data_IF_338579636753
#
_entry.id   IF_338579636753
#
_cell.length_a   1.000
_cell.length_b   1.000
_cell.length_c   1.000
_cell.angle_alpha   90.00
_cell.angle_beta   90.00
_cell.angle_gamma   90.00
#
_symmetry.space_group_name_H-M   'P 1'
#
loop_
_entity.id
_entity.type
_entity.pdbx_description
1 polymer ?
#
# COMPACT_ATOMS: atom_id res chain seq x y z
N UNK A 1 -11.28 -12.86 -45.51
CA UNK A 1 -10.13 -11.96 -46.25
C UNK A 1 -10.08 -10.82 -45.29
N UNK A 2 -9.38 -10.41 -44.65
CA UNK A 2 -9.12 -9.10 -43.53
C UNK A 2 -10.53 -8.54 -42.50
N UNK A 3 -10.34 -9.13 -41.26
CA UNK A 3 -10.61 -8.24 -40.06
C UNK A 3 -9.09 -8.27 -38.94
N UNK A 4 -8.02 -7.45 -39.10
CA UNK A 4 -7.37 -7.14 -38.15
C UNK A 4 -6.91 -5.95 -37.74
N UNK A 5 -7.07 -5.51 -36.43
CA UNK A 5 -6.12 -4.71 -36.15
C UNK A 5 -6.53 -4.19 -34.34
N UNK A 6 -6.01 -5.19 -33.95
CA UNK A 6 -5.84 -4.99 -31.99
C UNK A 6 -5.00 -3.82 -32.03
N UNK A 7 -5.17 -2.63 -31.48
CA UNK A 7 -4.50 -2.09 -30.67
C UNK A 7 -3.85 -2.75 -29.50
N UNK A 8 -2.53 -2.80 -30.11
CA UNK A 8 -1.39 -3.36 -28.82
C UNK A 8 -0.74 -1.81 -28.25
N UNK A 9 -0.87 -1.60 -27.19
CA UNK A 9 -0.12 -0.41 -26.39
C UNK A 9 1.04 -1.24 -26.03
N UNK A 10 2.25 -1.02 -26.77
CA UNK A 10 3.67 -1.46 -26.60
C UNK A 10 4.38 -0.17 -25.68
N UNK A 11 4.46 -0.32 -24.84
CA UNK A 11 5.95 0.47 -24.05
C UNK A 11 6.80 -0.33 -24.07
N UNK A 12 7.72 0.06 -25.09
CA UNK A 12 9.45 -0.33 -24.97
C UNK A 12 9.69 0.82 -24.82
N UNK A 13 10.91 1.17 -24.06
CA UNK A 13 12.13 1.09 -24.05
C UNK A 13 12.79 1.36 -22.89
N UNK A 14 13.78 1.01 -22.55
CA UNK A 14 15.32 0.98 -21.44
C UNK A 14 16.35 0.62 -22.18
N UNK A 15 16.94 0.19 -23.30
CA UNK A 15 18.00 -0.24 -23.30
C UNK A 15 19.46 0.11 -23.30
N UNK A 16 20.40 0.04 -22.48
CA UNK A 16 21.66 0.46 -21.55
C UNK A 16 22.42 -0.15 -22.63
N UNK A 17 23.14 0.81 -23.46
CA UNK A 17 24.90 0.51 -23.38
C UNK A 17 24.97 1.91 -23.78
N UNK A 18 26.55 2.25 -23.54
CA UNK A 18 27.43 3.08 -24.67
C UNK A 18 27.55 4.40 -24.05
N UNK A 19 28.63 5.12 -23.44
CA UNK A 19 29.34 6.14 -22.77
C UNK A 19 29.38 7.30 -23.99
N UNK A 20 28.76 7.85 -24.00
CA UNK A 20 29.51 9.32 -24.80
C UNK A 20 29.16 10.97 -23.96
N UNK A 21 30.44 11.36 -23.39
CA UNK A 21 30.29 12.77 -22.87
C UNK A 21 29.70 13.75 -23.66
N UNK A 22 28.31 14.07 -23.21
CA UNK A 22 27.48 15.24 -23.65
C UNK A 22 27.32 15.84 -22.27
N UNK A 23 27.86 17.26 -22.20
CA UNK A 23 27.42 18.64 -21.25
C UNK A 23 25.93 18.39 -21.01
N UNK A 24 25.43 17.81 -19.75
CA UNK A 24 23.92 17.32 -19.76
C UNK A 24 23.53 19.36 -19.36
N UNK A 25 22.96 19.80 -20.01
CA UNK A 25 22.38 20.95 -19.80
C UNK A 25 21.20 20.81 -19.20
N UNK A 26 21.68 21.28 -17.58
CA UNK A 26 19.85 21.04 -16.52
C UNK A 26 18.88 21.43 -17.06
N UNK A 27 18.20 20.72 -17.50
CA UNK A 27 16.54 21.00 -17.25
C UNK A 27 16.49 21.26 -16.12
N UNK A 28 15.97 22.48 -16.06
CA UNK A 28 15.45 22.76 -14.16
C UNK A 28 14.13 21.85 -14.57
N UNK A 29 13.99 21.22 -13.23
CA UNK A 29 12.79 19.82 -13.39
C UNK A 29 11.68 21.31 -12.25
N UNK A 30 11.30 22.04 -13.38
CA UNK A 30 9.88 23.14 -12.82
C UNK A 30 8.98 22.28 -12.27
N UNK A 31 8.94 21.19 -11.42
CA UNK A 31 7.57 20.68 -10.58
C UNK A 31 7.56 21.49 -9.70
N UNK A 32 5.76 21.87 -9.73
CA UNK A 32 5.43 23.22 -8.74
C UNK A 32 5.53 22.52 -7.18
N UNK A 33 6.72 22.76 -6.85
CA UNK A 33 6.42 22.54 -5.16
C UNK A 33 5.22 23.10 -4.73
N UNK A 34 4.36 22.29 -4.42
CA UNK A 34 2.95 22.04 -3.79
C UNK A 34 3.44 22.89 -2.44
N UNK A 35 2.82 24.25 -2.32
CA UNK A 35 3.16 24.64 -0.78
C UNK A 35 2.66 24.11 -0.03
N UNK A 36 3.65 23.60 0.88
CA UNK A 36 3.33 22.85 2.59
C UNK A 36 1.97 23.04 2.78
N UNK A 37 2.08 24.37 3.13
CA UNK A 37 0.85 24.70 3.51
C UNK A 37 -0.46 23.87 2.76
N UNK A 38 -0.39 24.01 1.68
CA UNK A 38 -1.90 23.49 1.03
C UNK A 38 -1.74 22.13 1.36
N UNK A 39 -0.49 21.41 1.73
CA UNK A 39 -0.57 19.90 1.70
C UNK A 39 -0.95 19.78 3.47
N UNK A 40 -0.76 20.51 3.97
CA UNK A 40 -0.95 20.48 5.77
C UNK A 40 -2.77 20.69 5.58
N UNK A 41 -3.14 21.60 4.95
CA UNK A 41 -4.67 22.02 4.89
C UNK A 41 -5.50 20.93 4.29
N UNK A 42 -4.87 19.61 3.43
CA UNK A 42 -5.42 18.57 2.98
C UNK A 42 -5.58 17.71 3.85
N UNK A 43 -4.50 17.16 4.84
CA UNK A 43 -4.09 16.50 5.77
C UNK A 43 -5.05 16.70 6.54
N UNK A 44 -5.21 17.96 7.30
CA UNK A 44 -6.58 18.51 8.57
C UNK A 44 -7.55 18.24 8.18
N UNK A 45 -7.89 18.03 7.03
CA UNK A 45 -9.41 18.26 6.54
C UNK A 45 -9.35 16.46 6.53
N UNK A 46 -8.74 15.70 5.83
CA UNK A 46 -8.78 14.27 5.78
C UNK A 46 -8.93 13.46 7.53
N UNK A 47 -8.27 14.17 8.38
CA UNK A 47 -7.71 13.72 9.69
C UNK A 47 -9.13 14.28 10.65
N UNK A 48 -9.40 14.86 10.18
CA UNK A 48 -10.42 15.73 10.93
C UNK A 48 -12.25 14.81 10.42
N UNK A 49 -12.21 14.27 9.50
CA UNK A 49 -13.68 13.48 8.73
C UNK A 49 -12.98 11.72 10.33
N UNK A 50 -11.74 12.14 10.72
CA UNK A 50 -11.68 10.32 11.55
C UNK A 50 -11.02 10.92 13.08
N UNK A 51 -12.09 10.19 13.91
CA UNK A 51 -12.31 10.65 15.27
C UNK A 51 -10.97 9.49 15.51
N UNK A 52 -10.58 9.16 15.51
CA UNK A 52 -9.31 7.35 15.43
C UNK A 52 -8.00 7.85 14.94
N UNK A 53 -7.72 9.02 14.26
CA UNK A 53 -6.53 9.84 13.62
C UNK A 53 -6.34 11.00 14.23
N UNK A 54 -4.94 11.16 14.43
CA UNK A 54 -5.15 12.62 15.16
C UNK A 54 -3.30 12.97 14.44
N UNK A 55 -3.01 14.08 13.99
CA UNK A 55 -1.46 14.67 13.33
C UNK A 55 -1.15 15.32 14.59
N UNK A 56 0.48 14.68 14.74
CA UNK A 56 0.96 14.58 15.97
C UNK A 56 2.58 15.57 15.63
N UNK A 57 2.94 16.67 16.34
CA UNK A 57 4.19 17.45 15.77
C UNK A 57 5.37 17.05 16.59
N UNK A 58 5.04 15.85 17.99
CA UNK A 58 6.37 15.86 18.57
C UNK A 58 6.44 14.09 18.99
N UNK A 59 7.06 13.81 18.82
CA UNK A 59 7.42 12.28 18.63
C UNK A 59 6.94 11.76 19.63
N UNK A 60 7.72 12.81 21.58
CA UNK A 60 7.06 11.86 22.36
C UNK A 60 6.00 11.14 22.96
N UNK A 61 4.80 11.65 21.95
CA UNK A 61 3.60 11.76 21.94
C UNK A 61 3.27 10.32 21.65
N UNK A 62 4.20 9.78 20.82
CA UNK A 62 4.29 8.18 20.48
C UNK A 62 4.78 6.98 21.50
N UNK A 63 5.37 8.16 22.59
CA UNK A 63 6.28 6.88 23.40
C UNK A 63 4.98 6.32 24.59
N UNK A 64 3.81 7.26 24.49
CA UNK A 64 3.05 6.56 25.46
C UNK A 64 2.16 5.18 24.82
N UNK A 65 2.38 4.66 26.31
CA UNK A 65 2.03 2.88 26.10
C UNK A 65 0.41 2.88 25.53
N UNK A 66 0.03 3.44 25.04
CA UNK A 66 -1.99 3.50 24.81
C UNK A 66 -2.35 4.06 23.29
N UNK A 67 -1.38 4.47 22.62
CA UNK A 67 -1.34 4.81 21.19
C UNK A 67 -0.36 4.52 20.30
N UNK A 68 -0.67 4.10 19.21
CA UNK A 68 0.22 3.86 18.17
C UNK A 68 0.30 5.23 17.45
N UNK A 69 1.33 4.83 16.34
CA UNK A 69 1.88 5.65 15.40
C UNK A 69 2.32 5.21 14.21
N UNK A 70 2.17 6.35 12.82
CA UNK A 70 2.49 5.97 11.86
C UNK A 70 3.17 7.09 11.09
N UNK A 71 3.96 6.89 10.00
CA UNK A 71 4.32 8.17 8.84
C UNK A 71 3.47 7.97 8.07
N UNK A 72 2.62 8.71 7.77
CA UNK A 72 1.56 9.01 6.34
C UNK A 72 2.62 9.26 5.24
N UNK A 73 2.01 8.73 4.11
CA UNK A 73 2.75 9.03 2.44
C UNK A 73 3.12 10.21 2.34
N UNK A 74 3.23 11.07 3.08
CA UNK A 74 3.59 12.61 2.67
C UNK A 74 4.72 12.92 4.56
N UNK A 75 4.59 12.43 4.92
CA UNK A 75 5.67 12.40 6.25
C UNK A 75 5.11 13.39 7.05
N UNK A 76 4.19 12.80 7.44
CA UNK A 76 3.52 13.59 8.65
C UNK A 76 3.26 12.59 9.91
N UNK A 77 3.71 12.89 10.60
CA UNK A 77 3.31 11.91 11.99
C UNK A 77 1.82 11.66 12.33
N UNK A 78 1.06 10.66 12.47
CA UNK A 78 -0.36 10.47 12.52
C UNK A 78 -0.44 9.80 13.67
N UNK A 79 -1.50 9.98 14.98
CA UNK A 79 -1.48 9.02 16.56
C UNK A 79 -2.93 8.44 15.62
N UNK A 80 -2.82 7.42 16.01
CA UNK A 80 -4.01 6.47 15.63
C UNK A 80 -4.14 5.18 17.10
N UNK A 81 -5.45 4.80 17.35
CA UNK A 81 -6.29 3.90 18.54
C UNK A 81 -6.51 3.10 17.65
N UNK A 82 -6.01 2.03 17.63
CA UNK A 82 -6.23 0.38 16.62
C UNK A 82 -7.81 0.14 17.42
N UNK A 83 -9.13 -0.11 16.87
CA UNK A 83 -10.28 -0.86 17.00
C UNK A 83 -9.98 -2.57 17.12
N UNK A 84 -10.49 -3.04 17.61
CA UNK A 84 -10.68 -4.44 17.85
C UNK A 84 -10.37 -5.51 16.49
N UNK A 85 -10.84 -5.05 15.65
CA UNK A 85 -10.47 -5.41 14.36
C UNK A 85 -9.26 -5.61 14.18
N UNK A 86 -8.82 -3.69 13.72
CA UNK A 86 -7.47 -3.12 13.52
C UNK A 86 -6.47 -4.60 15.01
N UNK A 87 -6.69 -4.16 15.50
CA UNK A 87 -5.61 -5.41 16.42
C UNK A 87 -5.25 -6.48 16.59
N UNK A 88 -6.71 -7.17 16.45
CA UNK A 88 -7.10 -8.46 15.58
C UNK A 88 -5.74 -8.97 14.86
N UNK A 89 -5.85 -7.85 13.61
CA UNK A 89 -4.83 -7.89 12.11
C UNK A 89 -3.27 -7.15 12.99
N UNK A 90 -3.19 -6.64 13.55
CA UNK A 90 -1.87 -6.25 13.93
C UNK A 90 -1.62 -7.16 14.66
N UNK A 91 -2.03 -7.97 15.92
CA UNK A 91 -0.96 -9.66 15.98
C UNK A 91 -0.79 -9.95 15.56
N UNK A 92 -1.60 -10.33 14.38
CA UNK A 92 -1.67 -11.78 13.40
C UNK A 92 -0.06 -10.85 12.69
N UNK A 93 0.38 -9.87 12.48
CA UNK A 93 1.24 -9.24 11.67
C UNK A 93 2.74 -9.42 12.62
N UNK A 94 1.92 -8.99 14.05
CA UNK A 94 3.77 -8.95 14.89
C UNK A 94 4.10 -10.84 14.83
N UNK A 95 2.84 -11.65 14.97
CA UNK A 95 3.23 -12.90 15.50
C UNK A 95 3.44 -13.69 14.08
N UNK A 96 3.59 -13.25 12.55
CA UNK A 96 3.68 -14.01 11.33
C UNK A 96 5.34 -13.78 11.12
N UNK A 97 6.03 -14.72 10.74
CA UNK A 97 7.18 -15.09 10.70
C UNK A 97 7.46 -16.18 9.01
N UNK A 98 8.72 -15.66 8.65
CA UNK A 98 8.83 -16.15 6.82
C UNK A 98 9.58 -17.14 7.13
N UNK A 99 8.79 -18.09 6.27
CA UNK A 99 9.43 -19.07 6.55
C UNK A 99 10.87 -19.49 5.68
N UNK A 100 11.21 -20.65 7.12
CA UNK A 100 13.09 -20.58 6.63
C UNK A 100 12.90 -21.80 5.78
N UNK A 101 12.16 -22.76 5.46
CA UNK A 101 12.32 -23.76 4.24
C UNK A 101 12.32 -22.58 2.67
N UNK A 102 13.66 -23.23 2.43
CA UNK A 102 13.59 -23.19 0.51
C UNK A 102 14.40 -21.28 0.46
N UNK A 103 14.07 -20.56 1.77
CA UNK A 103 15.39 -19.60 1.78
C UNK A 103 16.53 -19.64 1.47
N UNK A 104 17.12 -18.53 0.97
CA UNK A 104 18.67 -18.31 1.00
C UNK A 104 19.26 -16.72 0.14
N UNK A 105 20.60 -16.53 0.81
CA UNK A 105 20.62 -15.68 0.87
C UNK A 105 21.33 -14.79 -0.71
N UNK A 106 21.17 -13.27 -1.15
CA UNK A 106 21.56 -13.27 -2.17
C UNK A 106 22.69 -12.03 -1.76
N UNK A 107 23.93 -11.98 -2.50
CA UNK A 107 25.15 -11.37 -2.40
C UNK A 107 24.16 -10.04 -2.46
N UNK A 108 24.66 -8.85 -2.01
CA UNK A 108 24.49 -7.29 -2.05
C UNK A 108 22.87 -7.43 -1.50
N UNK A 109 22.01 -8.55 -1.02
CA UNK A 109 20.88 -8.11 -0.44
C UNK A 109 20.69 -8.34 1.12
N UNK A 110 21.45 -8.01 1.62
CA UNK A 110 21.26 -8.44 3.31
C UNK A 110 19.86 -8.23 3.89
N UNK A 111 19.34 -7.17 3.38
CA UNK A 111 17.47 -7.03 4.44
C UNK A 111 16.77 -7.58 3.69
N UNK A 112 17.07 -8.92 2.31
CA UNK A 112 16.03 -9.39 1.79
C UNK A 112 16.22 -10.97 2.04
N UNK A 113 15.52 -11.80 2.04
CA UNK A 113 15.19 -13.07 2.17
C UNK A 113 14.80 -13.40 0.64
N UNK A 114 15.91 -14.22 -0.16
CA UNK A 114 15.18 -14.94 -1.49
C UNK A 114 14.88 -16.40 -1.09
N UNK A 115 13.27 -16.91 -1.70
CA UNK A 115 13.23 -18.34 -1.73
C UNK A 115 12.89 -18.61 -3.34
N UNK A 116 13.27 -20.12 -3.69
CA UNK A 116 13.28 -20.92 -4.70
C UNK A 116 12.44 -20.83 -5.20
N UNK A 117 10.88 -20.23 -5.05
CA UNK A 117 9.87 -20.17 -6.01
C UNK A 117 10.07 -18.41 -6.57
N UNK A 118 11.14 -18.05 -6.04
CA UNK A 118 11.55 -16.59 -7.07
C UNK A 118 10.70 -15.65 -6.17
N UNK A 119 10.45 -15.65 -4.87
CA UNK A 119 9.60 -14.61 -4.33
C UNK A 119 11.13 -14.01 -3.46
N UNK A 120 10.69 -12.74 -3.10
CA UNK A 120 11.64 -12.02 -1.92
C UNK A 120 10.92 -10.94 -1.25
N UNK A 121 11.65 -11.32 0.33
CA UNK A 121 10.71 -10.05 1.15
C UNK A 121 11.79 -9.55 2.40
N UNK A 122 11.47 -8.28 2.32
CA UNK A 122 12.31 -7.57 3.28
C UNK A 122 12.03 -8.55 4.90
N UNK A 123 13.38 -8.69 5.78
CA UNK A 123 13.67 -9.05 6.86
C UNK A 123 12.66 -8.86 7.71
N UNK A 124 12.99 -7.62 8.08
CA UNK A 124 12.23 -6.49 8.92
C UNK A 124 10.75 -6.27 9.02
N UNK A 125 10.48 -6.17 8.06
CA UNK A 125 9.10 -5.89 7.77
C UNK A 125 8.34 -7.20 7.30
N UNK A 126 8.45 -8.50 7.00
CA UNK A 126 8.20 -9.66 6.20
C UNK A 126 7.69 -9.22 5.16
N UNK A 127 7.20 -7.90 4.50
CA UNK A 127 6.45 -7.30 3.53
C UNK A 127 6.77 -8.39 1.90
N UNK A 128 6.06 -8.49 1.06
CA UNK A 128 7.24 -8.86 -0.17
C UNK A 128 7.60 -7.40 -0.49
N UNK A 129 8.86 -7.79 -1.22
CA UNK A 129 9.70 -7.12 -2.02
C UNK A 129 9.54 -7.27 -3.41
N UNK A 130 9.85 -8.08 -3.70
CA UNK A 130 10.05 -8.88 -5.07
C UNK A 130 8.81 -10.18 -5.37
N UNK A 131 8.21 -10.48 -6.82
CA UNK A 131 7.27 -11.58 -7.20
C UNK A 131 8.61 -11.86 -8.26
N UNK A 132 8.65 -13.20 -8.80
CA UNK A 132 9.05 -13.77 -9.63
C UNK A 132 8.60 -13.37 -11.37
N UNK A 133 9.22 -12.65 -12.12
CA UNK A 133 9.56 -12.43 -13.89
C UNK A 133 7.99 -10.60 -13.11
N UNK A 134 8.34 -10.20 -11.71
CA UNK A 134 7.88 -9.21 -11.45
C UNK A 134 6.08 -9.47 -11.64
N UNK A 135 5.65 -10.91 -11.79
CA UNK A 135 4.31 -11.14 -11.56
C UNK A 135 4.00 -12.39 -10.59
N UNK A 136 3.01 -12.09 -9.54
CA UNK A 136 2.88 -12.60 -8.60
C UNK A 136 2.27 -14.80 -8.81
N UNK A 137 1.53 -14.10 -10.21
CA UNK A 137 1.14 -15.07 -10.42
C UNK A 137 2.27 -17.02 -11.63
N UNK A 138 3.43 -15.76 -11.52
CA UNK A 138 4.58 -16.56 -12.24
C UNK A 138 5.37 -17.65 -11.48
N UNK A 139 4.82 -17.61 -10.40
CA UNK A 139 5.38 -18.37 -9.71
C UNK A 139 4.26 -18.51 -8.32
N UNK A 140 4.25 -19.49 -7.91
CA UNK A 140 2.73 -20.03 -6.72
C UNK A 140 3.53 -19.70 -5.23
N UNK A 141 3.32 -19.11 -4.78
CA UNK A 141 3.58 -18.57 -3.19
C UNK A 141 3.26 -19.30 -2.08
N UNK A 142 4.01 -20.02 -1.39
CA UNK A 142 3.34 -21.31 -0.51
C UNK A 142 2.30 -20.33 0.70
N UNK A 143 1.63 -21.28 0.75
CA UNK A 143 0.21 -20.55 2.12
C UNK A 143 1.35 -19.24 3.43
N UNK A 144 2.48 -19.91 3.66
CA UNK A 144 3.23 -19.52 4.82
C UNK A 144 3.63 -17.62 4.16
N UNK A 145 3.42 -17.57 2.95
CA UNK A 145 3.71 -16.76 2.21
C UNK A 145 3.00 -15.19 2.01
N UNK A 146 1.71 -15.84 2.12
CA UNK A 146 0.48 -15.23 1.77
C UNK A 146 0.11 -14.08 2.36
N UNK A 147 0.75 -14.12 3.82
CA UNK A 147 0.03 -12.64 4.41
C UNK A 147 1.69 -11.59 4.22
N UNK A 148 2.77 -12.00 4.05
CA UNK A 148 3.41 -11.30 3.19
C UNK A 148 3.06 -10.30 1.97
N UNK A 149 2.87 -11.24 1.32
CA UNK A 149 2.20 -10.15 0.07
C UNK A 149 0.55 -9.78 0.01
N UNK A 150 -0.46 -10.30 1.02
CA UNK A 150 -1.32 -9.87 1.61
C UNK A 150 -0.85 -8.29 2.39
N UNK A 151 0.16 -7.89 3.29
CA UNK A 151 0.48 -6.50 3.66
C UNK A 151 0.86 -5.83 2.68
N UNK A 152 1.55 -6.44 1.96
CA UNK A 152 2.08 -5.22 0.55
C UNK A 152 0.60 -4.75 -0.39
N UNK A 153 -0.27 -5.47 -0.69
CA UNK A 153 -1.01 -5.44 -0.92
C UNK A 153 -2.56 -4.30 -0.75
N UNK A 154 -2.33 -4.65 0.44
CA UNK A 154 -3.11 -3.68 2.03
C UNK A 154 -2.79 -2.31 1.98
N UNK A 155 -0.46 -2.27 1.90
CA UNK A 155 -0.35 -1.23 2.13
C UNK A 155 -0.40 0.14 0.76
N UNK A 156 -0.34 -0.91 -0.37
CA UNK A 156 -0.71 -0.22 -1.86
C UNK A 156 -1.79 0.08 -2.40
N UNK A 157 -3.20 -0.62 -2.10
CA UNK A 157 -4.29 -0.16 -2.00
C UNK A 157 -4.99 0.10 -1.22
N UNK A 158 -4.80 0.56 -0.14
CA UNK A 158 -5.49 0.93 1.17
C UNK A 158 -5.12 2.06 1.65
N UNK A 159 -3.92 2.60 0.88
CA UNK A 159 -3.04 3.71 1.25
C UNK A 159 -3.48 5.18 0.52
N UNK A 160 -4.73 5.40 -0.68
CA UNK A 160 -5.13 6.25 -0.79
C UNK A 160 -5.70 7.25 -0.23
N UNK A 161 -5.86 8.45 -0.41
CA UNK A 161 -6.54 9.21 -0.28
C UNK A 161 -7.96 9.16 -0.97
N UNK A 162 -8.93 10.68 -0.21
CA UNK A 162 -10.18 10.53 -0.50
C UNK A 162 -10.55 10.91 -2.40
N UNK A 163 -9.48 12.09 -2.27
CA UNK A 163 -9.15 12.69 -3.61
C UNK A 163 -9.06 11.60 -5.09
N UNK A 164 -7.97 10.59 -4.70
CA UNK A 164 -7.80 9.55 -5.49
C UNK A 164 -9.51 8.87 -5.93
N UNK A 165 -10.07 8.95 -4.82
CA UNK A 165 -11.52 8.34 -5.48
C UNK A 165 -11.99 8.74 -6.02
N UNK A 166 -12.10 9.85 -6.32
CA UNK A 166 -12.99 10.62 -7.26
C UNK A 166 -12.74 10.21 -8.67
N UNK A 167 -11.41 9.61 -8.90
CA UNK A 167 -11.41 8.89 -10.21
C UNK A 167 -11.83 7.63 -10.53
N UNK A 168 -12.53 6.82 -11.34
CA UNK A 168 -13.45 5.93 -11.60
C UNK A 168 -12.35 5.02 -12.24
N UNK A 169 -11.67 5.17 -12.99
CA UNK A 169 -10.16 4.26 -13.19
C UNK A 169 -8.73 3.88 -12.31
N UNK A 170 -8.77 4.60 -11.01
CA UNK A 170 -8.57 4.27 -9.37
C UNK A 170 -9.26 3.28 -9.08
N UNK A 171 -10.89 3.64 -8.53
CA UNK A 171 -11.46 3.08 -8.19
C UNK A 171 -11.78 1.29 -8.46
N UNK A 172 -11.45 1.34 -10.11
CA UNK A 172 -11.77 0.27 -10.57
C UNK A 172 -10.23 -0.79 -10.67
N UNK A 173 -8.75 -0.31 -10.07
CA UNK A 173 -7.92 -0.64 -10.15
C UNK A 173 -7.65 -0.89 -8.77
N UNK A 174 -8.28 -0.53 -7.62
CA UNK A 174 -8.47 -0.36 -6.31
C UNK A 174 -9.45 -1.81 -6.11
N UNK A 175 -10.38 -1.75 -6.90
CA UNK A 175 -11.53 -3.43 -6.60
C UNK A 175 -10.43 -4.46 -7.12
N UNK A 176 -9.09 -4.09 -8.20
CA UNK A 176 -9.01 -5.47 -8.60
C UNK A 176 -7.98 -6.04 -7.46
N UNK A 177 -7.28 -4.57 -7.28
CA UNK A 177 -5.94 -5.29 -6.19
C UNK A 177 -7.11 -5.71 -4.91
N UNK A 178 -7.86 -5.26 -4.01
CA UNK A 178 -9.18 -5.97 -3.15
C UNK A 178 -9.22 -7.82 -3.51
N UNK A 179 -9.25 -7.71 -4.90
CA UNK A 179 -9.71 -9.44 -5.12
C UNK A 179 -8.62 -10.16 -5.36
N UNK A 180 -7.16 -9.44 -5.76
CA UNK A 180 -5.71 -10.38 -5.19
C UNK A 180 -5.74 -10.28 -4.15
N UNK A 181 -6.31 -9.12 -2.81
CA UNK A 181 -6.12 -9.55 -1.62
C UNK A 181 -7.06 -10.98 -1.39
N UNK A 182 -7.85 -10.82 -1.48
CA UNK A 182 -9.28 -12.01 -1.47
C UNK A 182 -8.57 -13.24 -1.71
N UNK A 183 -7.77 -13.79 -2.19
CA UNK A 183 -7.65 -14.89 -3.00
C UNK A 183 -6.29 -15.34 -2.06
N UNK A 184 -5.48 -14.59 -1.28
CA UNK A 184 -4.38 -14.93 -0.69
C UNK A 184 -4.78 -14.93 0.96
N UNK A 185 -5.58 -13.91 0.98
CA UNK A 185 -6.02 -14.11 2.28
C UNK A 185 -6.97 -14.57 3.14
N UNK A 186 -6.23 -15.16 4.49
CA UNK A 186 -6.32 -16.51 5.18
C UNK A 186 -7.27 -16.40 6.31
N UNK A 187 -7.02 -14.73 6.59
CA UNK A 187 -7.74 -14.02 8.22
C UNK A 187 -9.33 -13.89 7.42
N UNK A 188 -9.65 -13.96 8.80
CA UNK A 188 -11.13 -13.29 8.69
C UNK A 188 -11.78 -11.63 8.64
N UNK A 189 -10.62 -11.48 9.08
CA UNK A 189 -10.76 -9.80 9.34
C UNK A 189 -10.15 -8.89 8.53
N UNK A 190 -9.10 -9.55 7.43
CA UNK A 190 -8.41 -9.18 6.35
C UNK A 190 -9.74 -9.59 4.83
N UNK A 191 -10.26 -10.78 5.24
CA UNK A 191 -11.70 -10.61 4.26
C UNK A 191 -12.50 -9.85 4.28
N UNK A 192 -13.23 -9.80 5.93
CA UNK A 192 -14.39 -8.99 5.89
C UNK A 192 -14.05 -7.36 5.62
N UNK A 193 -12.69 -6.85 5.85
CA UNK A 193 -12.40 -5.26 5.41
C UNK A 193 -12.32 -5.12 4.04
N UNK A 194 -11.72 -6.63 3.14
CA UNK A 194 -11.92 -6.40 1.35
C UNK A 194 -13.37 -6.30 1.06
N UNK A 195 -14.55 -6.84 1.38
CA UNK A 195 -15.53 -7.34 1.32
C UNK A 195 -16.34 -6.19 1.34
N UNK A 196 -15.84 -5.36 2.79
CA UNK A 196 -16.54 -4.10 2.72
C UNK A 196 -16.14 -2.66 1.95
N UNK A 197 -14.75 -3.29 2.16
CA UNK A 197 -14.34 -2.07 1.14
C UNK A 197 -15.01 -2.13 -0.51
N UNK A 198 -15.16 -3.13 -1.14
CA UNK A 198 -14.86 -3.85 -2.51
C UNK A 198 -16.37 -3.25 -2.51
N UNK A 199 -17.56 -2.94 -1.63
CA UNK A 199 -18.63 -3.36 -1.96
C UNK A 199 -19.29 -1.56 -1.40
N UNK A 200 -18.25 -0.51 -0.78
CA UNK A 200 -18.38 0.32 -0.89
C UNK A 200 -18.00 1.17 -2.30
N UNK A 201 -16.54 0.24 -2.32
CA UNK A 201 -15.66 1.31 -4.03
C UNK A 201 -16.96 1.14 -4.85
N UNK A 202 -17.97 -0.36 -5.34
CA UNK A 202 -18.83 -0.49 -6.15
C UNK A 202 -19.80 0.62 -6.06
N UNK A 203 -20.08 1.15 -5.04
CA UNK A 203 -21.56 2.05 -4.66
C UNK A 203 -20.43 3.37 -4.89
N UNK A 204 -19.81 3.96 -4.99
CA UNK A 204 -19.26 4.89 -5.80
C UNK A 204 -19.24 4.97 -7.04
N UNK A 205 -18.37 3.89 -7.20
CA UNK A 205 -18.21 3.55 -9.29
C UNK A 205 -19.67 3.39 -10.03
N UNK A 206 -20.93 3.35 -9.42
CA UNK A 206 -21.81 3.11 -10.20
C UNK A 206 -22.98 3.99 -9.91
N UNK A 207 -22.76 4.72 -9.03
CA UNK A 207 -23.13 5.80 -8.85
C UNK A 207 -22.73 7.27 -9.17
N UNK A 208 -23.70 8.12 -10.22
CA UNK A 208 -23.03 9.28 -10.85
C UNK A 208 -23.19 10.43 -10.05
N UNK A 209 -24.04 10.23 -8.91
CA UNK A 209 -24.18 11.11 -8.21
C UNK A 209 -23.28 11.25 -6.68
N UNK A 210 -22.04 11.04 -6.54
CA UNK A 210 -21.51 10.74 -5.61
C UNK A 210 -21.04 11.95 -4.63
N UNK A 211 -21.34 12.07 -3.16
CA UNK A 211 -21.12 13.23 -2.60
C UNK A 211 -19.70 13.00 -2.06
N UNK A 212 -19.12 14.29 -1.58
CA UNK A 212 -18.15 14.29 -0.31
C UNK A 212 -17.78 13.28 0.46
N UNK A 213 -19.20 13.02 1.04
CA UNK A 213 -19.13 12.48 2.30
C UNK A 213 -18.84 10.96 1.65
N UNK A 214 -19.09 10.36 0.67
CA UNK A 214 -19.54 9.00 0.20
C UNK A 214 -17.93 8.67 -0.12
N UNK A 215 -17.18 9.45 -0.73
CA UNK A 215 -15.62 9.25 -1.07
C UNK A 215 -14.91 9.10 0.32
N UNK A 216 -14.81 10.43 1.52
CA UNK A 216 -14.61 9.79 2.85
C UNK A 216 -15.02 8.59 3.58
N UNK A 217 -16.23 8.45 3.54
CA UNK A 217 -16.36 7.03 4.23
C UNK A 217 -15.79 5.87 3.46
N UNK A 218 -15.83 5.81 1.88
CA UNK A 218 -15.10 4.59 1.21
C UNK A 218 -13.63 4.87 1.78
N UNK A 219 -12.73 5.81 1.75
CA UNK A 219 -11.28 6.17 2.13
C UNK A 219 -11.51 5.36 3.54
N UNK A 220 -12.29 6.20 4.68
CA UNK A 220 -11.79 5.50 5.69
C UNK A 220 -12.23 4.05 5.97
N UNK A 221 -12.68 3.55 5.22
CA UNK A 221 -13.18 2.20 5.32
C UNK A 221 -11.56 1.42 4.45
N UNK A 222 -11.03 1.64 3.14
CA UNK A 222 -10.03 1.67 2.33
C UNK A 222 -9.16 1.64 3.39
N UNK A 223 -8.59 2.77 4.44
CA UNK A 223 -7.31 2.61 5.19
C UNK A 223 -7.18 2.11 5.95
N UNK A 224 -8.26 1.03 6.80
CA UNK A 224 -8.44 0.57 8.10
C UNK A 224 -7.42 -0.13 8.01
N UNK A 225 -6.88 -1.19 7.60
CA UNK A 225 -5.99 -1.99 7.85
C UNK A 225 -4.75 -1.56 7.08
N UNK A 226 -4.46 -0.43 5.94
CA UNK A 226 -3.55 0.01 6.21
C UNK A 226 -2.86 0.52 6.39
N UNK A 227 -3.15 1.30 7.93
CA UNK A 227 -2.82 2.42 8.76
C UNK A 227 -2.36 1.09 9.52
N UNK A 228 -2.55 0.04 9.76
CA UNK A 228 -1.77 -1.11 11.21
C UNK A 228 -0.80 -1.62 10.51
N UNK A 229 -1.07 -1.40 8.43
CA UNK A 229 0.73 -1.88 7.95
C UNK A 229 1.72 -0.52 8.88
N UNK A 230 1.62 0.11 8.45
CA UNK A 230 1.83 1.85 8.78
C UNK A 230 2.56 1.36 10.19
N UNK A 231 1.59 0.96 11.39
CA UNK A 231 1.74 1.45 12.64
C UNK A 231 2.74 0.00 12.83
N UNK A 232 2.76 -0.97 12.25
CA UNK A 232 3.68 -2.29 12.36
C UNK A 232 4.92 -1.80 11.75
N UNK A 233 5.79 -1.06 10.51
CA UNK A 233 6.18 -0.56 10.00
C UNK A 233 7.14 0.53 10.80
N UNK A 234 6.36 1.10 11.37
CA UNK A 234 6.42 2.97 12.35
C UNK A 234 7.02 1.83 13.29
N UNK A 235 6.86 1.09 14.03
CA UNK A 235 7.41 0.14 15.29
C UNK A 235 8.28 -0.61 15.18
N UNK A 236 8.73 -0.92 13.56
CA UNK A 236 10.36 -1.71 13.31
C UNK A 236 11.20 -0.77 13.47
N UNK A 237 11.12 0.51 13.02
CA UNK A 237 12.08 1.66 12.91
C UNK A 237 12.10 2.63 14.02
N UNK A 238 11.39 2.51 14.99
CA UNK A 238 12.14 3.57 16.11
C UNK A 238 12.18 1.92 17.39
#
# INVERSE_FOLDING_TARGET
MKLQKIIILLISLITVVGCTNQTVDTIEDNQPTLNQETILGDINKEIEWREDLRLVKQKEICEQKQTHCFEDRRGFLIETQLNDQQDTFFNLIKEYELPEKGSYEKEGYSKHVFYENGYAFYKDTKMLYAAPNHDINSGNPTEDQYLGIVMMWIELYGSNSPTELENNENVLSIINGLQNIREYAQNEEVISWVDNSTSILQSLKDNDQTSEEDYLQAWKELSLLSNVVRVYRYELGN
#
